data_IF_171300167844
#
_entry.id   IF_171300167844
#
_cell.length_a   1.000
_cell.length_b   1.000
_cell.length_c   1.000
_cell.angle_alpha   90.00
_cell.angle_beta   90.00
_cell.angle_gamma   90.00
#
_symmetry.space_group_name_H-M   'P 1'
#
loop_
_entity.id
_entity.type
_entity.pdbx_description
1 polymer ?
#
# COMPACT_ATOMS: atom_id res chain seq x y z
N UNK A 1 14.34 -19.56 31.43
CA UNK A 1 13.96 -20.09 29.94
C UNK A 1 14.06 -19.48 28.54
N UNK A 2 15.32 -19.42 28.13
CA UNK A 2 15.53 -18.80 26.73
C UNK A 2 14.35 -18.96 25.90
N UNK A 3 13.26 -17.97 25.46
CA UNK A 3 12.86 -18.56 24.58
C UNK A 3 13.46 -18.65 22.98
N UNK A 4 13.40 -19.48 22.29
CA UNK A 4 14.18 -19.83 20.97
C UNK A 4 13.61 -18.19 20.03
N UNK A 5 15.19 -17.54 19.93
CA UNK A 5 15.07 -16.35 19.20
C UNK A 5 14.94 -17.02 17.48
N UNK A 6 14.16 -16.96 16.64
CA UNK A 6 13.99 -16.99 15.22
C UNK A 6 15.39 -16.06 15.26
N UNK A 7 15.99 -16.81 13.77
CA UNK A 7 17.03 -16.10 13.29
C UNK A 7 16.55 -14.93 12.09
N UNK A 8 17.07 -13.39 12.39
CA UNK A 8 16.64 -12.22 11.84
C UNK A 8 16.01 -12.87 10.23
N UNK A 9 17.34 -13.64 9.39
CA UNK A 9 16.99 -14.10 8.29
C UNK A 9 15.37 -15.24 8.03
N UNK A 10 14.99 -15.45 8.95
CA UNK A 10 13.36 -16.45 9.01
C UNK A 10 12.20 -15.61 9.40
N UNK A 11 12.63 -14.38 10.34
CA UNK A 11 11.85 -13.39 10.14
C UNK A 11 11.50 -12.51 9.22
N UNK A 12 12.45 -12.49 8.29
CA UNK A 12 12.28 -11.38 7.21
C UNK A 12 11.69 -11.98 6.07
N UNK A 13 11.91 -13.68 5.62
CA UNK A 13 11.58 -14.26 4.84
C UNK A 13 10.11 -14.94 5.57
N UNK A 14 9.46 -14.67 6.61
CA UNK A 14 7.95 -14.72 7.39
C UNK A 14 7.39 -13.43 6.41
N UNK A 15 7.94 -12.11 6.77
CA UNK A 15 7.74 -11.01 6.86
C UNK A 15 7.08 -10.27 5.46
N UNK A 16 8.18 -11.16 4.66
CA UNK A 16 7.55 -11.25 3.47
C UNK A 16 7.18 -11.67 2.55
N UNK A 17 6.44 -13.06 3.08
CA UNK A 17 5.62 -14.01 2.83
C UNK A 17 4.29 -13.47 3.37
N UNK A 18 3.93 -12.69 4.22
CA UNK A 18 3.24 -12.67 4.58
C UNK A 18 2.52 -10.76 3.82
N UNK A 19 3.96 -10.13 3.69
CA UNK A 19 3.31 -9.01 2.81
C UNK A 19 3.19 -9.05 1.63
N UNK A 20 3.20 -9.88 0.61
CA UNK A 20 3.20 -10.48 -0.60
C UNK A 20 1.34 -11.02 -0.73
N UNK A 21 0.86 -11.27 0.54
CA UNK A 21 -0.44 -11.87 0.57
C UNK A 21 -1.25 -10.82 -0.27
N UNK A 22 -2.79 -11.71 -0.80
CA UNK A 22 -3.58 -10.71 -1.57
C UNK A 22 -4.62 -9.97 -0.13
N UNK A 23 -4.37 -9.43 0.66
CA UNK A 23 -5.22 -8.95 1.61
C UNK A 23 -6.03 -7.95 1.19
N UNK A 24 -7.21 -7.85 2.23
CA UNK A 24 -8.26 -6.78 1.73
C UNK A 24 -7.58 -5.46 2.53
N UNK A 25 -8.04 -3.95 2.00
CA UNK A 25 -7.36 -2.68 2.94
C UNK A 25 -7.75 -2.49 4.41
N UNK A 26 -8.29 -3.55 4.75
CA UNK A 26 -8.59 -3.99 6.35
C UNK A 26 -7.04 -4.48 6.79
N UNK A 27 -7.34 -6.01 6.44
CA UNK A 27 -6.77 -6.87 6.96
C UNK A 27 -4.84 -6.51 6.55
N UNK A 28 -5.11 -5.39 6.03
CA UNK A 28 -3.59 -4.92 5.41
C UNK A 28 -2.97 -4.13 6.68
N UNK A 29 -4.05 -3.21 6.92
CA UNK A 29 -3.76 -2.44 8.20
C UNK A 29 -3.48 -2.95 9.38
N UNK A 30 -4.03 -3.91 9.79
CA UNK A 30 -3.93 -5.14 10.65
C UNK A 30 -3.10 -5.73 10.84
N UNK A 31 -2.39 -5.98 9.96
CA UNK A 31 -1.13 -6.85 9.21
C UNK A 31 0.04 -5.60 9.74
N UNK A 32 -0.31 -4.47 9.12
CA UNK A 32 0.68 -3.43 9.13
C UNK A 32 1.21 -2.96 10.51
N UNK A 33 0.33 -2.59 11.28
CA UNK A 33 0.09 -2.54 12.62
C UNK A 33 0.82 -3.49 13.56
N UNK A 34 0.39 -4.68 13.30
CA UNK A 34 0.80 -5.99 13.90
C UNK A 34 2.03 -5.82 13.81
N UNK A 35 2.79 -6.03 12.91
CA UNK A 35 4.48 -6.55 12.34
C UNK A 35 5.01 -5.20 13.02
N UNK A 36 4.83 -4.16 13.18
CA UNK A 36 5.54 -2.34 13.91
C UNK A 36 5.43 -2.78 15.76
N UNK A 37 4.66 -4.09 16.21
CA UNK A 37 4.48 -3.78 17.45
C UNK A 37 4.77 -5.26 18.37
N UNK A 38 5.79 -5.84 17.49
CA UNK A 38 6.34 -6.98 17.91
C UNK A 38 7.48 -7.00 18.56
N UNK A 39 8.37 -6.29 18.10
CA UNK A 39 9.27 -5.51 18.81
C UNK A 39 10.42 -4.83 17.66
N UNK A 40 11.61 -4.31 17.87
CA UNK A 40 12.52 -3.36 17.25
C UNK A 40 13.04 -4.33 16.33
N UNK A 41 13.43 -5.36 16.16
CA UNK A 41 13.56 -6.39 14.54
C UNK A 41 12.65 -6.26 13.82
N UNK A 42 11.42 -7.10 13.92
CA UNK A 42 10.23 -6.95 13.36
C UNK A 42 9.96 -5.88 13.03
N UNK A 43 9.71 -4.81 13.66
CA UNK A 43 9.54 -3.08 13.45
C UNK A 43 11.20 -2.54 11.96
N UNK A 44 11.56 -2.96 12.12
CA UNK A 44 12.76 -2.24 10.87
C UNK A 44 12.66 -3.35 9.87
N UNK A 45 12.69 -4.83 10.00
CA UNK A 45 12.88 -5.65 8.93
C UNK A 45 11.15 -4.92 8.05
N UNK A 46 10.06 -5.14 8.68
CA UNK A 46 8.66 -4.67 7.96
C UNK A 46 9.09 -3.13 7.45
N UNK A 47 9.51 -2.16 8.02
CA UNK A 47 9.75 -0.95 7.79
C UNK A 47 10.38 -1.09 6.38
N UNK A 48 11.59 -1.79 6.30
CA UNK A 48 12.66 -2.23 5.32
C UNK A 48 11.33 -2.61 3.74
N UNK A 49 10.92 -3.75 4.08
CA UNK A 49 10.18 -4.40 2.79
C UNK A 49 8.82 -3.45 2.80
N UNK A 50 8.41 -2.48 3.78
CA UNK A 50 7.37 -2.31 3.04
C UNK A 50 7.56 -0.68 2.48
N UNK A 51 8.61 0.05 2.68
CA UNK A 51 9.10 1.19 2.02
C UNK A 51 9.37 0.52 1.16
N UNK A 52 9.99 -0.60 0.12
CA UNK A 52 10.26 -1.23 -1.10
C UNK A 52 9.46 -1.29 -1.77
N UNK A 53 8.39 -2.52 -1.12
CA UNK A 53 6.93 -2.47 -1.83
C UNK A 53 5.81 -1.86 -1.23
N UNK A 54 5.82 -0.85 -1.69
CA UNK A 54 4.69 0.07 -0.76
C UNK A 54 3.04 -0.83 -1.20
N UNK A 55 2.27 -0.47 0.30
CA UNK A 55 0.69 -0.56 -0.33
C UNK A 55 -0.09 0.25 0.28
N UNK A 56 -1.11 1.19 -0.34
CA UNK A 56 -1.65 1.92 0.13
C UNK A 56 -2.93 1.74 0.14
N UNK A 57 -3.20 1.17 1.50
CA UNK A 57 -4.58 0.61 2.14
C UNK A 57 -5.61 1.62 2.45
N UNK A 58 -5.30 3.32 2.70
CA UNK A 58 -6.19 3.86 2.87
C UNK A 58 -5.79 5.40 2.22
N UNK A 59 -6.99 6.61 2.39
CA UNK A 59 -6.29 8.11 2.14
C UNK A 59 -5.35 8.35 3.12
N UNK A 60 -5.75 8.19 4.15
CA UNK A 60 -4.56 8.81 5.23
C UNK A 60 -3.39 7.72 5.34
N UNK A 61 -3.00 6.56 4.81
CA UNK A 61 -2.29 6.39 4.87
C UNK A 61 -0.80 7.27 3.23
N UNK A 62 -1.83 7.43 2.68
CA UNK A 62 -1.33 7.97 1.51
C UNK A 62 -0.70 9.49 1.98
N UNK A 63 -1.63 10.57 2.66
CA UNK A 63 -0.65 11.43 3.07
C UNK A 63 0.02 11.58 3.83
N UNK A 64 0.19 10.58 4.68
CA UNK A 64 1.95 10.25 5.72
C UNK A 64 2.80 9.21 4.87
N UNK A 65 2.32 8.81 4.07
CA UNK A 65 3.76 8.42 2.99
C UNK A 65 4.38 9.25 2.31
N UNK A 66 3.41 10.06 1.45
CA UNK A 66 3.86 11.81 0.96
C UNK A 66 4.32 12.24 1.77
N UNK A 67 3.84 12.75 2.77
CA UNK A 67 5.25 13.68 3.93
C UNK A 67 6.34 13.16 3.75
N UNK A 68 6.56 11.65 4.26
CA UNK A 68 7.61 10.66 4.11
C UNK A 68 8.76 10.68 3.26
N UNK A 69 7.81 11.03 1.98
CA UNK A 69 8.45 10.85 0.56
C UNK A 69 9.33 12.34 0.64
N UNK A 70 8.60 13.74 1.16
CA UNK A 70 8.82 14.88 0.97
C UNK A 70 9.81 14.87 2.42
N UNK A 71 10.67 14.21 3.17
CA UNK A 71 11.46 14.52 4.29
C UNK A 71 11.17 14.70 5.43
N UNK A 72 9.64 14.49 5.23
CA UNK A 72 8.90 14.59 7.08
C UNK A 72 9.05 13.22 7.71
N UNK A 73 9.95 12.82 8.12
CA UNK A 73 10.32 11.36 8.62
C UNK A 73 8.97 10.80 9.01
N UNK A 74 7.84 9.90 9.08
CA UNK A 74 7.10 9.24 10.55
C UNK A 74 8.29 9.15 11.56
N UNK A 75 7.70 9.04 13.08
CA UNK A 75 8.85 8.23 13.74
C UNK A 75 8.90 7.12 13.91
N UNK A 76 8.31 6.19 12.48
CA UNK A 76 8.92 4.86 12.47
C UNK A 76 10.09 4.66 11.75
N UNK A 77 10.69 5.65 11.12
CA UNK A 77 12.35 5.98 10.05
C UNK A 77 13.63 5.64 10.99
N UNK A 78 13.24 5.60 12.20
CA UNK A 78 15.02 5.58 12.91
C UNK A 78 16.04 4.50 12.11
N UNK A 79 17.03 5.68 11.83
CA UNK A 79 18.27 5.07 10.49
C UNK A 79 17.85 4.15 9.43
N UNK A 80 16.14 4.23 9.11
CA UNK A 80 16.49 3.57 8.00
C UNK A 80 16.45 4.63 5.95
N UNK A 81 16.77 4.39 5.81
CA UNK A 81 16.80 5.25 4.24
C UNK A 81 15.20 5.80 3.90
N UNK A 82 15.22 6.83 3.64
CA UNK A 82 13.80 7.44 3.10
C UNK A 82 13.65 6.81 1.68
N UNK A 83 11.75 6.30 2.03
CA UNK A 83 11.38 5.40 1.39
C UNK A 83 11.48 6.42 -0.61
N UNK A 84 11.58 7.53 -0.58
CA UNK A 84 11.85 7.87 -1.97
C UNK A 84 12.94 7.70 -2.93
N UNK A 85 14.30 6.87 -2.05
CA UNK A 85 15.32 6.27 -2.43
C UNK A 85 15.20 4.73 -2.54
N UNK A 86 14.20 4.10 -1.81
CA UNK A 86 14.38 2.66 -1.38
C UNK A 86 12.96 2.27 -2.52
N UNK A 87 11.96 2.93 -2.36
CA UNK A 87 10.59 2.62 -3.04
C UNK A 87 10.82 1.85 -4.40
N UNK A 88 10.07 0.74 -5.18
CA UNK A 88 10.37 0.50 -6.52
C UNK A 88 9.14 -0.18 -6.34
N UNK A 89 8.29 -0.24 -5.61
CA UNK A 89 6.43 -0.74 -6.10
C UNK A 89 6.04 0.31 -5.23
N UNK A 90 4.43 0.67 -6.20
CA UNK A 90 3.40 0.98 -5.66
C UNK A 90 1.96 -0.08 -5.16
N UNK A 91 1.46 -0.24 -4.34
CA UNK A 91 0.21 -1.01 -5.03
C UNK A 91 -1.07 -0.43 -4.03
N UNK A 92 -2.42 -0.26 -4.43
CA UNK A 92 -2.96 0.20 -4.44
C UNK A 92 -4.24 -0.35 -4.70
N UNK A 93 -5.30 -1.24 -3.70
CA UNK A 93 -6.54 -1.69 -3.99
C UNK A 93 -8.24 -0.58 -3.74
N UNK A 94 -8.67 -0.89 -4.89
CA UNK A 94 -10.03 -0.17 -5.02
C UNK A 94 -10.95 -1.25 -4.89
N UNK A 95 -11.39 -0.96 -3.89
CA UNK A 95 -12.65 -1.99 -3.13
C UNK A 95 -13.82 -1.72 -3.99
N UNK A 96 -14.88 -2.54 -4.15
CA UNK A 96 -16.10 -2.22 -4.41
C UNK A 96 -16.76 -0.52 -4.12
N UNK A 97 -17.30 0.16 -4.86
CA UNK A 97 -18.20 1.15 -4.78
C UNK A 97 -19.30 0.57 -3.61
N UNK A 98 -19.78 1.04 -2.19
CA UNK A 98 -20.69 0.73 -1.86
C UNK A 98 -21.73 1.47 -1.73
N UNK A 99 -23.28 0.07 -2.99
CA UNK A 99 -24.11 1.07 -3.27
C UNK A 99 -25.04 1.52 -2.42
N UNK A 100 -25.39 2.51 -1.63
CA UNK A 100 -26.56 2.84 -1.00
C UNK A 100 -27.65 1.87 -1.54
N UNK A 101 -28.20 1.18 -1.32
CA UNK A 101 -29.53 0.19 -1.26
C UNK A 101 -30.73 0.94 -0.47
N UNK A 102 -30.31 2.84 -0.11
CA UNK A 102 -31.61 3.17 0.75
C UNK A 102 -32.61 4.47 -0.34
N UNK A 103 -31.81 4.73 -1.70
CA UNK A 103 -32.42 5.63 -2.14
C UNK A 103 -32.47 5.72 -3.28
N UNK A 104 -33.34 4.91 -4.40
CA UNK A 104 -32.96 5.48 -5.79
C UNK A 104 -33.04 7.10 -6.44
N UNK A 105 -32.73 7.07 -7.37
CA UNK A 105 -31.74 8.48 -7.66
C UNK A 105 -31.00 9.18 -6.24
N UNK A 106 -29.48 8.89 -7.19
CA UNK A 106 -28.10 10.26 -7.35
C UNK A 106 -27.45 9.86 -6.34
N UNK A 107 -26.95 8.42 -5.39
CA UNK A 107 -26.04 8.43 -4.55
C UNK A 107 -25.43 7.53 -4.61
N UNK A 108 -23.95 7.46 -6.32
CA UNK A 108 -22.88 6.75 -6.06
C UNK A 108 -22.31 7.48 -4.69
N UNK A 109 -21.77 6.77 -4.13
CA UNK A 109 -20.69 6.85 -2.59
C UNK A 109 -19.37 7.14 -4.03
N UNK A 110 -19.14 8.12 -3.52
CA UNK A 110 -17.54 8.16 -4.45
C UNK A 110 -16.56 7.07 -3.29
N UNK A 111 -15.95 6.55 -4.12
CA UNK A 111 -14.81 5.84 -3.77
C UNK A 111 -13.76 6.17 -3.10
N UNK A 112 -13.36 6.12 -1.77
CA UNK A 112 -12.49 7.21 -1.75
C UNK A 112 -10.97 6.63 -1.86
N UNK A 113 -10.70 5.09 -2.34
CA UNK A 113 -9.25 4.62 -2.75
C UNK A 113 -9.33 5.15 -4.24
N UNK A 114 -10.56 5.40 -5.01
CA UNK A 114 -10.64 5.78 -5.99
C UNK A 114 -10.01 7.30 -6.00
N UNK A 115 -10.37 8.24 -5.16
CA UNK A 115 -9.48 9.42 -5.16
C UNK A 115 -8.04 9.51 -4.76
N UNK A 116 -8.21 8.24 -4.09
CA UNK A 116 -6.99 8.17 -3.29
C UNK A 116 -5.39 7.78 -4.49
N UNK A 117 -6.48 7.24 -5.43
CA UNK A 117 -5.59 7.03 -6.79
C UNK A 117 -5.10 8.38 -7.76
N UNK A 118 -6.07 8.90 -7.74
CA UNK A 118 -5.82 10.34 -8.38
C UNK A 118 -4.96 11.42 -7.63
N UNK A 119 -4.97 11.20 -6.34
CA UNK A 119 -4.19 11.99 -5.84
C UNK A 119 -2.64 11.47 -5.29
N UNK A 120 -2.36 9.86 -5.63
CA UNK A 120 -1.22 9.23 -5.95
C UNK A 120 -1.29 9.41 -6.72
N UNK A 121 -1.56 9.58 -8.46
CA UNK A 121 -0.59 10.16 -9.43
C UNK A 121 -0.38 11.31 -9.76
N UNK A 122 -1.20 12.65 -9.34
CA UNK A 122 -1.11 13.87 -9.13
C UNK A 122 0.15 13.60 -8.67
N UNK A 123 0.88 13.40 -7.38
CA UNK A 123 2.01 13.51 -6.76
C UNK A 123 3.08 12.75 -7.18
N UNK A 124 3.09 12.04 -8.09
CA UNK A 124 3.85 11.07 -8.76
C UNK A 124 4.25 11.68 -10.00
N UNK A 125 3.53 12.42 -10.77
CA UNK A 125 4.17 13.63 -11.74
C UNK A 125 4.49 14.70 -11.51
N UNK A 126 4.19 15.50 -10.35
CA UNK A 126 4.59 16.70 -10.27
C UNK A 126 5.92 17.13 -8.76
N UNK A 127 5.97 15.93 -8.20
CA UNK A 127 6.24 16.45 -6.52
C UNK A 127 7.43 15.27 -6.23
N UNK A 128 7.31 13.98 -6.61
CA UNK A 128 8.35 13.19 -5.90
C UNK A 128 9.93 12.66 -6.85
N UNK A 129 10.67 12.90 -6.88
CA UNK A 129 12.11 12.34 -6.86
C UNK A 129 11.68 10.97 -6.16
N UNK A 130 11.30 9.73 -6.79
CA UNK A 130 11.03 8.35 -6.91
C UNK A 130 12.06 8.11 -8.34
N UNK A 131 13.38 7.53 -7.66
CA UNK A 131 14.27 7.14 -9.38
C UNK A 131 14.24 5.73 -9.20
N UNK A 132 13.84 4.94 -8.11
CA UNK A 132 13.57 3.61 -7.78
C UNK A 132 12.21 3.35 -8.40
N UNK A 133 11.44 4.01 -8.31
CA UNK A 133 9.60 3.46 -8.80
C UNK A 133 9.72 2.95 -9.92
N UNK A 134 9.66 1.82 -10.09
CA UNK A 134 8.98 0.96 -11.57
C UNK A 134 7.69 0.34 -11.66
N UNK A 135 7.52 -0.06 -11.17
CA UNK A 135 5.80 -0.42 -11.22
C UNK A 135 4.83 0.12 -9.94
N UNK A 136 3.80 0.50 -10.83
CA UNK A 136 2.53 0.93 -9.88
C UNK A 136 1.47 -0.15 -10.63
N UNK A 137 0.89 -1.19 -9.68
CA UNK A 137 -0.35 -2.03 -9.26
C UNK A 137 -1.58 -1.22 -8.52
N UNK A 138 -2.63 -1.74 -9.86
CA UNK A 138 -4.02 -1.08 -9.21
C UNK A 138 -4.76 -2.05 -9.58
N UNK A 139 -5.01 -2.88 -8.17
CA UNK A 139 -6.36 -4.09 -8.10
C UNK A 139 -7.35 -3.02 -7.78
N UNK A 140 -8.35 -3.72 -8.80
CA UNK A 140 -9.84 -3.70 -8.58
C UNK A 140 -10.50 -4.87 -7.88
N UNK A 141 -11.22 -4.40 -7.23
CA UNK A 141 -12.35 -5.75 -6.21
C UNK A 141 -13.35 -6.23 -7.34
N UNK A 142 -13.71 -6.98 -7.70
CA UNK A 142 -14.64 -7.22 -9.04
C UNK A 142 -16.02 -7.51 -8.23
N UNK A 143 -16.55 -7.08 -8.42
CA UNK A 143 -18.28 -6.50 -8.31
C UNK A 143 -18.83 -8.00 -8.58
N UNK A 144 -19.26 -8.40 -7.92
CA UNK A 144 -20.48 -9.72 -8.33
C UNK A 144 -21.02 -9.50 -9.85
N UNK A 145 -20.93 -10.20 -10.65
CA UNK A 145 -21.57 -10.54 -12.27
C UNK A 145 -22.62 -10.19 -12.54
N UNK A 146 -22.47 -10.18 -14.10
CA UNK A 146 -23.45 -9.47 -15.07
C UNK A 146 -24.41 -8.46 -15.22
N UNK A 147 -23.01 -7.58 -15.39
CA UNK A 147 -23.67 -6.80 -17.34
C UNK A 147 -22.24 -5.64 -17.35
N UNK A 148 -21.81 -5.69 -18.72
CA UNK A 148 -21.05 -4.93 -19.58
C UNK A 148 -19.55 -5.15 -18.99
N UNK A 149 -19.11 -5.82 -20.22
CA UNK A 149 -17.63 -5.70 -20.77
C UNK A 149 -17.26 -4.34 -20.33
N UNK A 150 -16.20 -4.03 -19.77
CA UNK A 150 -15.27 -3.47 -19.29
C UNK A 150 -14.19 -4.24 -17.84
N UNK A 151 -13.56 -5.24 -19.22
CA UNK A 151 -12.57 -6.14 -18.22
C UNK A 151 -11.32 -5.08 -18.90
N UNK A 152 -11.32 -4.19 -17.91
CA UNK A 152 -9.72 -3.36 -17.50
C UNK A 152 -9.09 -4.15 -16.89
N UNK A 153 -9.07 -5.18 -16.57
CA UNK A 153 -7.43 -6.28 -15.95
C UNK A 153 -6.73 -5.90 -16.88
N UNK A 154 -6.02 -4.73 -16.44
CA UNK A 154 -4.71 -4.13 -17.06
C UNK A 154 -4.38 -4.03 -16.26
N UNK A 155 -3.73 -4.84 -15.68
CA UNK A 155 -1.99 -4.68 -14.95
C UNK A 155 -1.21 -3.66 -16.09
N UNK A 156 -1.42 -2.56 -15.67
CA UNK A 156 -0.85 -1.05 -16.14
C UNK A 156 0.48 -1.19 -15.78
N UNK A 157 1.76 -1.75 -16.02
CA UNK A 157 2.76 -1.38 -15.34
C UNK A 157 3.16 -0.48 -16.32
N UNK A 158 2.82 0.93 -15.58
CA UNK A 158 3.22 2.16 -16.02
C UNK A 158 4.88 2.25 -16.03
N UNK A 159 5.85 1.82 -16.56
CA UNK A 159 7.29 1.87 -17.07
C UNK A 159 7.77 3.71 -17.37
N UNK A 160 8.22 4.06 -15.76
CA UNK A 160 8.81 5.15 -16.72
C UNK A 160 10.20 4.98 -16.91
N UNK A 161 10.41 5.62 -18.30
CA UNK A 161 11.78 5.09 -18.91
C UNK A 161 13.26 6.20 -18.31
#
# INVERSE_FOLDING_TARGET
MDSPLLPPELLEKIILEAWILSLSNSDRIDLMTSFLLVNSTWKTLFTRISFKDVHIPSPSYLFKYMAALAGYPPHVLDGQPPPNKTCESIAIRIPPAIANKRNDYDGYQENPMGETLSNLLYYLDGIIDAPNLRTIRIEYENMGDESRDFIFLRQRHISFR
#
